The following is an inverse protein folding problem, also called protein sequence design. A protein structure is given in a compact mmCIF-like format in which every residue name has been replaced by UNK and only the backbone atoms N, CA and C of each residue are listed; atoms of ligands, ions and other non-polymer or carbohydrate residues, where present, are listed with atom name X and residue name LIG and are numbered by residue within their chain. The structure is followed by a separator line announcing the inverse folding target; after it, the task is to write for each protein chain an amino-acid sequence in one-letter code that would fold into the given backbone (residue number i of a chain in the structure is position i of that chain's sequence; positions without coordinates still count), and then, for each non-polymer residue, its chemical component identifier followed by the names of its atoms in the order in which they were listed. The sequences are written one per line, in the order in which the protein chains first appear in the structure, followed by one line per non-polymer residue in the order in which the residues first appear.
data_IF_714683070023
#
_entry.id   IF_714683070023
#
_cell.length_a   1.000
_cell.length_b   1.000
_cell.length_c   1.000
_cell.angle_alpha   90.00
_cell.angle_beta   90.00
_cell.angle_gamma   90.00
#
_symmetry.space_group_name_H-M   'P 1'
#
loop_
_entity.id
_entity.type
_entity.pdbx_description
1 polymer ?
#
# COMPACT_ATOMS: atom_id res chain seq x y z
N UNK A 1 15.58 29.99 -16.31
CA UNK A 1 16.25 31.16 -15.10
C UNK A 1 14.87 31.59 -14.71
N UNK A 2 14.57 30.51 -13.32
CA UNK A 2 13.93 31.13 -12.03
C UNK A 2 14.57 31.30 -11.14
N UNK A 3 14.19 32.01 -10.01
CA UNK A 3 14.62 33.31 -9.40
C UNK A 3 14.70 32.13 -7.87
N UNK A 4 15.40 31.97 -7.29
CA UNK A 4 15.95 31.62 -5.65
C UNK A 4 15.09 32.62 -4.71
N UNK A 5 14.14 32.46 -4.23
CA UNK A 5 14.34 32.90 -2.98
C UNK A 5 14.47 32.08 -1.91
N UNK A 6 14.98 33.80 -1.32
CA UNK A 6 16.29 33.96 -0.03
C UNK A 6 15.01 33.15 1.66
N UNK A 7 15.90 32.78 1.86
CA UNK A 7 15.49 32.09 3.91
C UNK A 7 16.00 33.82 4.46
N UNK A 8 14.81 33.90 4.94
CA UNK A 8 15.49 34.62 6.47
C UNK A 8 15.32 33.99 7.63
N UNK A 9 16.80 34.30 8.13
CA UNK A 9 17.38 33.97 9.25
C UNK A 9 16.59 34.85 10.85
N UNK A 10 16.02 34.11 11.44
CA UNK A 10 15.26 34.54 12.72
C UNK A 10 16.32 34.12 13.80
N UNK A 11 17.32 35.12 14.61
CA UNK A 11 17.52 34.92 15.73
C UNK A 11 17.00 35.18 16.77
N UNK A 12 16.48 34.23 17.81
CA UNK A 12 16.00 35.18 19.27
C UNK A 12 16.88 34.24 20.30
N UNK A 13 17.93 35.02 20.71
CA UNK A 13 18.76 35.01 21.55
C UNK A 13 17.99 34.92 22.80
N UNK A 14 17.51 33.93 23.90
CA UNK A 14 16.74 34.12 24.98
C UNK A 14 17.58 33.31 25.99
N UNK A 15 18.26 33.47 27.18
CA UNK A 15 18.51 33.37 29.09
C UNK A 15 18.82 31.95 29.17
N UNK A 16 20.21 32.11 28.88
CA UNK A 16 21.24 30.96 29.72
C UNK A 16 20.59 31.03 31.07
N UNK A 17 19.39 30.65 32.04
CA UNK A 17 19.71 30.17 33.27
C UNK A 17 19.77 28.80 33.58
N UNK A 18 21.62 28.96 34.41
CA UNK A 18 22.09 27.91 35.04
C UNK A 18 21.46 26.98 35.82
N UNK A 19 21.17 25.77 35.65
CA UNK A 19 20.44 25.19 36.26
C UNK A 19 21.71 24.02 36.63
N UNK A 20 22.15 24.15 37.48
CA UNK A 20 23.34 23.19 38.19
C UNK A 20 22.80 22.60 39.48
N UNK A 21 23.14 21.28 39.85
CA UNK A 21 22.70 20.59 41.30
C UNK A 21 21.35 19.96 40.89
N UNK A 22 21.43 18.60 40.24
CA UNK A 22 20.59 17.39 40.35
C UNK A 22 20.75 16.83 39.37
N UNK A 23 22.12 16.12 39.39
CA UNK A 23 22.44 14.96 38.57
C UNK A 23 23.14 13.96 38.89
N UNK A 24 23.17 14.17 39.76
CA UNK A 24 24.52 12.68 40.82
C UNK A 24 23.73 11.61 41.32
N UNK A 25 22.34 11.67 41.51
CA UNK A 25 21.18 10.56 42.44
C UNK A 25 20.83 9.95 41.00
N UNK A 26 20.27 10.31 40.02
CA UNK A 26 19.95 9.27 38.80
C UNK A 26 21.33 8.44 38.83
N UNK A 27 22.44 8.89 38.74
CA UNK A 27 23.27 7.46 37.89
C UNK A 27 23.33 6.14 38.76
N UNK A 28 23.11 6.16 40.13
CA UNK A 28 22.84 4.75 40.93
C UNK A 28 22.13 3.38 40.44
N UNK A 29 20.66 3.92 40.21
CA UNK A 29 19.86 2.73 39.51
C UNK A 29 20.27 2.43 38.15
N UNK A 30 20.52 3.24 37.21
CA UNK A 30 20.74 2.88 35.93
C UNK A 30 21.69 1.82 35.57
N UNK A 31 22.44 2.01 36.69
CA UNK A 31 24.08 0.74 36.51
C UNK A 31 22.97 -1.03 36.99
N UNK A 32 22.76 -0.60 37.72
CA UNK A 32 22.07 -1.88 38.58
C UNK A 32 21.04 -2.27 37.63
N UNK A 33 20.05 -1.72 37.06
CA UNK A 33 19.38 -2.49 35.81
C UNK A 33 19.89 -2.76 34.66
N UNK A 34 20.76 -2.58 34.34
CA UNK A 34 21.58 -2.59 33.17
C UNK A 34 22.60 -3.73 33.78
N UNK A 35 22.89 -4.32 34.84
CA UNK A 35 23.52 -5.33 34.86
C UNK A 35 22.60 -6.58 34.96
N UNK A 36 21.59 -6.49 35.91
CA UNK A 36 20.15 -7.39 35.43
C UNK A 36 19.95 -8.14 34.12
N UNK A 37 19.37 -6.79 33.49
CA UNK A 37 19.13 -7.43 32.02
C UNK A 37 20.28 -8.13 30.89
N UNK A 38 21.25 -7.87 31.61
CA UNK A 38 22.89 -8.35 31.09
C UNK A 38 22.82 -10.08 31.34
N UNK A 39 22.44 -10.23 32.71
CA UNK A 39 22.62 -11.22 33.64
C UNK A 39 21.37 -12.59 32.76
N UNK A 40 19.91 -11.51 32.96
CA UNK A 40 19.33 -12.62 32.42
C UNK A 40 19.17 -12.38 31.05
N UNK A 41 19.65 -11.49 29.90
CA UNK A 41 20.24 -12.24 28.40
C UNK A 41 21.53 -13.21 28.27
N UNK A 42 22.24 -13.14 29.04
CA UNK A 42 22.71 -13.86 28.96
C UNK A 42 22.50 -15.62 29.62
N UNK A 43 21.54 -15.53 30.51
CA UNK A 43 20.66 -16.88 30.94
C UNK A 43 19.92 -17.39 29.97
N UNK A 44 19.28 -16.38 28.67
CA UNK A 44 18.22 -16.24 28.10
C UNK A 44 19.19 -17.16 26.91
N UNK A 45 20.38 -16.59 26.71
CA UNK A 45 21.25 -17.22 25.03
C UNK A 45 21.65 -18.59 25.30
N UNK A 46 21.97 -18.84 26.23
CA UNK A 46 22.40 -20.02 27.04
C UNK A 46 21.38 -21.11 27.01
N UNK A 47 20.48 -20.95 27.58
CA UNK A 47 18.85 -21.90 27.60
C UNK A 47 18.21 -21.77 26.21
N UNK A 48 18.70 -20.78 25.20
CA UNK A 48 17.47 -20.51 23.69
C UNK A 48 16.92 -21.85 23.10
N UNK A 49 18.63 -22.67 22.92
CA UNK A 49 18.66 -23.92 22.50
C UNK A 49 17.39 -25.22 22.90
N UNK A 50 17.60 -24.66 24.16
CA UNK A 50 16.24 -25.84 24.88
C UNK A 50 15.31 -25.72 25.01
N UNK A 51 14.83 -24.62 24.28
CA UNK A 51 13.33 -24.00 24.91
C UNK A 51 12.12 -24.92 23.78
N UNK A 52 11.19 -24.85 24.50
CA UNK A 52 9.81 -25.18 24.21
C UNK A 52 9.57 -24.64 22.71
N UNK A 53 9.75 -24.47 21.43
CA UNK A 53 9.18 -23.86 20.54
C UNK A 53 7.85 -24.35 19.89
N UNK A 54 6.85 -23.20 19.43
CA UNK A 54 5.94 -23.64 19.06
C UNK A 54 5.48 -24.52 18.10
N UNK A 55 6.47 -24.69 17.20
CA UNK A 55 6.45 -26.38 16.42
C UNK A 55 7.68 -26.09 15.86
N UNK A 56 7.45 -27.33 14.79
CA UNK A 56 8.69 -28.05 14.12
C UNK A 56 9.29 -27.16 12.98
N UNK A 57 8.82 -26.09 12.62
CA UNK A 57 8.75 -24.88 11.76
C UNK A 57 9.73 -24.07 12.44
N UNK A 58 9.73 -23.59 13.82
CA UNK A 58 10.73 -22.96 14.16
C UNK A 58 11.61 -23.42 14.28
N UNK A 59 12.93 -22.38 14.70
CA UNK A 59 14.62 -22.73 14.47
C UNK A 59 14.78 -21.52 15.60
N UNK A 60 16.04 -21.77 16.33
CA UNK A 60 16.81 -20.99 16.94
C UNK A 60 17.86 -20.40 16.56
N UNK A 61 18.38 -19.60 16.46
CA UNK A 61 20.01 -18.85 16.36
C UNK A 61 20.32 -18.03 17.25
N UNK A 62 21.69 -18.57 17.80
CA UNK A 62 22.35 -17.89 18.58
C UNK A 62 23.39 -16.77 17.93
N UNK A 63 23.50 -15.77 17.85
CA UNK A 63 24.67 -15.28 17.20
C UNK A 63 25.82 -14.58 17.97
N UNK A 64 26.76 -14.60 18.05
CA UNK A 64 28.06 -13.97 19.10
C UNK A 64 28.98 -13.85 18.23
N UNK A 65 29.35 -12.58 17.70
CA UNK A 65 30.03 -11.84 16.60
C UNK A 65 30.51 -10.55 17.06
N UNK A 66 31.93 -10.26 16.98
CA UNK A 66 32.91 -8.61 17.41
C UNK A 66 31.81 -8.42 18.69
N UNK A 67 31.25 -9.54 19.48
CA UNK A 67 30.92 -8.45 21.07
C UNK A 67 29.20 -8.29 20.85
N UNK A 68 28.44 -8.61 19.31
CA UNK A 68 27.67 -8.55 19.31
C UNK A 68 26.64 -9.79 19.56
N UNK A 69 26.06 -9.35 20.53
CA UNK A 69 25.27 -11.31 20.96
C UNK A 69 23.73 -10.52 20.40
N UNK A 70 22.81 -11.96 19.88
CA UNK A 70 21.58 -11.57 19.30
C UNK A 70 20.82 -13.08 19.26
N UNK A 71 19.78 -13.20 19.84
CA UNK A 71 19.17 -14.52 19.80
C UNK A 71 17.82 -13.91 18.94
N UNK A 72 17.96 -15.01 17.92
CA UNK A 72 16.59 -14.90 17.03
C UNK A 72 16.24 -16.42 16.51
N UNK A 73 14.92 -16.18 16.68
CA UNK A 73 13.39 -16.94 16.45
C UNK A 73 12.81 -17.36 15.14
N UNK A 74 13.10 -17.81 14.69
CA UNK A 74 12.37 -17.92 13.27
C UNK A 74 11.51 -18.93 12.61
N UNK A 75 10.53 -18.95 12.23
CA UNK A 75 9.57 -19.48 11.75
C UNK A 75 10.31 -19.89 10.16
N UNK A 76 10.46 -21.41 9.87
CA UNK A 76 11.04 -21.36 8.51
C UNK A 76 9.76 -22.32 7.84
N UNK A 77 9.34 -21.84 6.76
CA UNK A 77 8.91 -22.16 5.64
C UNK A 77 9.32 -22.28 4.24
N UNK A 78 9.34 -23.94 3.91
CA UNK A 78 10.06 -24.21 2.91
C UNK A 78 9.00 -24.21 1.28
N UNK A 79 8.78 -23.61 0.30
CA UNK A 79 7.77 -23.81 -0.68
C UNK A 79 8.45 -24.57 -2.08
N UNK A 80 8.44 -25.37 -2.43
CA UNK A 80 8.80 -26.50 -3.57
C UNK A 80 7.87 -25.62 -5.06
N UNK A 81 9.04 -25.73 -5.76
CA UNK A 81 8.21 -25.63 -6.85
C UNK A 81 9.31 -26.18 -7.94
N UNK A 82 9.15 -27.12 -9.20
CA UNK A 82 9.25 -28.48 -9.81
C UNK A 82 10.83 -28.01 -10.24
N UNK A 83 11.58 -26.67 -9.82
CA UNK A 83 13.18 -26.93 -9.62
C UNK A 83 14.05 -26.54 -9.23
N UNK A 84 13.11 -25.87 -8.00
CA UNK A 84 14.04 -24.94 -6.62
C UNK A 84 12.89 -25.06 -5.52
N UNK A 85 14.06 -25.20 -3.94
CA UNK A 85 12.89 -25.03 -3.24
C UNK A 85 13.45 -23.45 -2.82
N UNK A 86 12.67 -23.11 -2.36
CA UNK A 86 12.85 -21.32 -1.70
C UNK A 86 12.66 -21.69 -0.27
N UNK A 87 13.39 -20.63 0.87
CA UNK A 87 12.58 -21.09 2.14
C UNK A 87 12.65 -19.42 2.30
N UNK A 88 11.68 -19.39 3.41
CA UNK A 88 11.28 -17.86 3.82
C UNK A 88 11.47 -18.05 5.21
N UNK A 89 11.38 -16.90 5.98
CA UNK A 89 10.69 -16.77 7.15
C UNK A 89 9.96 -15.87 7.43
N UNK A 90 8.21 -15.86 7.36
CA UNK A 90 6.84 -15.10 7.72
C UNK A 90 7.43 -14.86 9.06
N UNK A 91 7.46 -15.01 10.31
CA UNK A 91 8.13 -14.53 11.74
C UNK A 91 9.29 -14.95 12.08
N UNK A 92 9.62 -13.49 12.31
CA UNK A 92 10.88 -13.79 13.28
C UNK A 92 10.77 -12.80 14.02
N UNK A 93 11.30 -13.44 15.33
CA UNK A 93 11.50 -12.57 17.33
C UNK A 93 13.04 -12.57 17.09
N UNK A 94 13.53 -11.28 17.17
CA UNK A 94 14.89 -10.67 17.40
C UNK A 94 15.00 -10.42 18.87
N UNK A 95 15.72 -10.95 19.69
CA UNK A 95 16.24 -10.80 20.90
C UNK A 95 17.83 -9.93 21.36
N UNK A 96 17.82 -8.71 21.26
CA UNK A 96 18.77 -7.89 21.42
C UNK A 96 19.56 -8.19 22.70
N UNK A 97 21.01 -7.94 22.65
CA UNK A 97 21.98 -8.69 24.22
C UNK A 97 21.23 -7.01 24.85
N UNK A 98 20.71 -6.24 24.53
CA UNK A 98 19.87 -5.15 25.49
C UNK A 98 18.76 -5.56 26.02
N UNK A 99 17.94 -6.58 25.74
CA UNK A 99 16.89 -7.06 26.03
C UNK A 99 15.79 -6.38 25.13
N UNK A 100 16.21 -5.71 24.28
CA UNK A 100 14.95 -5.27 22.85
C UNK A 100 14.71 -6.11 22.28
N UNK A 101 13.21 -6.36 22.56
CA UNK A 101 12.73 -7.63 21.63
C UNK A 101 12.24 -6.80 20.01
N UNK A 102 12.38 -7.19 18.70
CA UNK A 102 11.98 -6.70 17.93
C UNK A 102 10.75 -8.07 16.66
N UNK A 103 9.67 -8.05 16.47
CA UNK A 103 9.15 -9.07 15.86
C UNK A 103 8.93 -8.42 14.37
N UNK A 104 9.11 -9.65 13.76
CA UNK A 104 9.10 -9.14 12.04
C UNK A 104 8.38 -10.40 11.65
N UNK A 105 7.40 -9.49 10.63
CA UNK A 105 6.50 -10.56 10.20
C UNK A 105 6.59 -9.92 8.62
N UNK A 106 7.12 -10.97 7.45
CA UNK A 106 6.92 -11.28 6.73
C UNK A 106 8.23 -10.27 6.21
N UNK A 107 9.69 -10.12 6.96
CA UNK A 107 10.48 -9.33 6.94
C UNK A 107 10.23 -7.39 7.24
N UNK A 108 8.64 -7.36 7.19
CA UNK A 108 8.76 -6.13 8.34
C UNK A 108 8.71 -6.19 9.54
N UNK A 109 9.23 -4.54 10.14
CA UNK A 109 9.15 -4.83 11.51
C UNK A 109 7.72 -3.93 12.24
N UNK A 110 6.87 -4.72 13.14
CA UNK A 110 5.82 -4.58 13.69
C UNK A 110 5.86 -3.82 14.90
N UNK A 111 5.93 -2.35 15.16
CA UNK A 111 6.16 -2.26 16.47
C UNK A 111 5.23 -2.44 17.51
N UNK A 112 4.26 -2.74 17.67
CA UNK A 112 3.32 -3.08 18.30
C UNK A 112 2.17 -4.20 17.27
N UNK A 113 1.80 -5.50 18.29
CA UNK A 113 0.82 -6.16 17.89
C UNK A 113 -0.12 -6.63 19.33
N UNK A 114 -1.10 -6.01 19.28
CA UNK A 114 -2.97 -6.24 20.31
C UNK A 114 -1.95 -7.91 21.15
N UNK A 115 -2.43 -7.68 22.20
CA UNK A 115 -2.01 -8.75 22.85
C UNK A 115 -0.60 -9.98 23.67
N UNK A 116 0.33 -9.06 22.50
CA UNK A 116 1.78 -9.46 22.36
C UNK A 116 2.30 -8.39 23.49
N UNK A 117 3.20 -9.18 24.80
CA UNK A 117 3.94 -8.48 25.09
C UNK A 117 5.90 -8.83 24.82
N UNK A 118 5.84 -7.56 24.44
CA UNK A 118 7.53 -7.49 24.05
C UNK A 118 8.32 -7.16 25.41
N UNK A 119 7.96 -7.38 26.44
CA UNK A 119 8.65 -7.19 27.34
C UNK A 119 9.12 -8.78 28.21
N UNK A 120 10.47 -9.70 28.10
CA UNK A 120 10.51 -10.83 28.37
C UNK A 120 11.51 -10.61 29.92
N UNK A 121 11.11 -11.02 30.67
CA UNK A 121 11.75 -11.28 31.90
C UNK A 121 12.23 -12.48 32.98
N UNK A 122 11.52 -13.68 31.88
CA UNK A 122 11.69 -14.80 32.08
C UNK A 122 11.51 -15.87 31.13
N UNK A 123 12.34 -17.20 31.38
CA UNK A 123 12.27 -18.03 30.32
C UNK A 123 10.09 -18.32 29.80
N UNK A 124 9.83 -18.62 30.64
CA UNK A 124 8.39 -18.78 30.35
C UNK A 124 7.51 -17.36 29.70
N UNK A 125 7.80 -16.61 29.79
CA UNK A 125 7.77 -15.16 29.09
C UNK A 125 7.74 -15.28 28.06
N UNK A 126 9.18 -15.55 27.49
CA UNK A 126 9.40 -15.85 26.17
C UNK A 126 9.18 -16.96 25.26
N UNK A 127 8.83 -18.00 25.84
CA UNK A 127 7.73 -19.08 25.62
C UNK A 127 6.77 -18.47 25.09
N UNK A 128 5.72 -17.87 25.68
CA UNK A 128 4.99 -17.22 25.00
C UNK A 128 4.90 -15.88 24.74
N UNK A 129 5.63 -15.32 24.31
CA UNK A 129 5.54 -14.47 23.40
C UNK A 129 5.65 -15.10 21.65
N UNK A 130 6.35 -16.09 21.82
CA UNK A 130 6.63 -17.00 20.76
C UNK A 130 5.59 -17.97 20.17
N UNK A 131 4.56 -18.94 21.47
CA UNK A 131 3.25 -18.70 21.19
C UNK A 131 2.33 -17.73 20.61
N UNK A 132 2.67 -16.61 21.19
CA UNK A 132 1.45 -15.19 20.70
C UNK A 132 1.76 -15.14 19.88
N UNK A 133 3.17 -14.66 19.00
CA UNK A 133 3.76 -14.51 17.96
C UNK A 133 3.40 -15.45 16.54
N UNK A 134 3.57 -16.82 16.92
CA UNK A 134 2.71 -18.27 16.07
C UNK A 134 1.46 -18.23 15.68
N UNK A 135 0.51 -17.51 16.86
CA UNK A 135 -0.53 -17.86 16.94
C UNK A 135 -1.21 -16.16 16.04
N UNK A 136 -0.79 -15.40 15.75
CA UNK A 136 -0.78 -14.14 14.52
C UNK A 136 -1.13 -14.51 13.48
N UNK A 137 -2.49 -13.79 13.02
CA UNK A 137 -2.56 -14.36 11.81
C UNK A 137 -2.33 -13.10 10.47
N UNK A 138 -1.25 -13.53 10.04
CA UNK A 138 -0.78 -12.85 9.38
C UNK A 138 -1.54 -12.91 7.80
N UNK A 139 -1.86 -11.54 7.02
CA UNK A 139 -2.20 -11.32 6.05
C UNK A 139 -0.89 -12.35 4.80
N UNK A 140 -1.96 -12.83 4.18
CA UNK A 140 -1.15 -13.85 3.03
C UNK A 140 -1.10 -12.94 1.86
N UNK A 141 -1.59 -11.50 1.79
CA UNK A 141 -1.52 -10.83 0.34
C UNK A 141 -2.42 -11.02 -0.07
N UNK A 142 -1.98 -10.45 -1.38
CA UNK A 142 -3.29 -10.62 -2.52
C UNK A 142 -2.72 -11.73 -3.66
N UNK A 143 -3.19 -11.89 -4.96
CA UNK A 143 -2.87 -12.56 -6.00
C UNK A 143 -1.24 -12.84 -5.96
N UNK A 144 -0.61 -14.17 -6.33
CA UNK A 144 0.60 -14.43 -7.02
C UNK A 144 1.03 -13.51 -8.12
N UNK A 145 2.03 -12.70 -8.22
CA UNK A 145 2.99 -12.14 -9.13
C UNK A 145 2.51 -12.95 -10.46
N UNK A 146 2.41 -14.13 -10.74
CA UNK A 146 2.09 -15.38 -11.87
C UNK A 146 0.73 -14.76 -12.45
N UNK A 147 -0.11 -14.33 -11.65
CA UNK A 147 -1.58 -14.38 -11.89
C UNK A 147 -1.55 -13.34 -13.07
N UNK A 148 -0.53 -12.17 -12.78
CA UNK A 148 -0.48 -10.77 -13.29
C UNK A 148 0.73 -10.26 -13.31
N UNK A 149 1.52 -10.95 -14.29
CA UNK A 149 3.11 -10.92 -14.56
C UNK A 149 3.34 -9.51 -14.89
N UNK A 150 2.10 -8.59 -15.77
CA UNK A 150 2.77 -7.24 -16.25
C UNK A 150 1.99 -6.39 -15.46
N UNK A 151 1.29 -6.49 -14.16
CA UNK A 151 0.58 -5.70 -13.12
C UNK A 151 1.84 -4.64 -12.69
N UNK A 152 1.50 -4.08 -12.57
CA UNK A 152 3.05 -2.55 -11.72
C UNK A 152 1.34 -1.81 -10.85
N UNK A 153 0.50 -1.85 -10.13
CA UNK A 153 0.08 -1.22 -9.21
C UNK A 153 1.10 0.16 -8.73
N UNK A 154 0.69 1.23 -8.00
CA UNK A 154 0.98 2.01 -8.25
C UNK A 154 0.71 1.94 -5.96
N UNK A 155 -0.18 0.91 -6.02
CA UNK A 155 -0.58 1.27 -4.42
C UNK A 155 -0.60 -0.45 -3.89
N UNK A 156 0.24 -1.03 -4.45
CA UNK A 156 0.97 -2.37 -3.96
C UNK A 156 2.50 -2.82 -4.61
N UNK A 157 3.07 -3.79 -3.86
CA UNK A 157 4.35 -3.83 -3.81
C UNK A 157 4.46 -5.77 -3.56
N UNK A 158 5.33 -6.14 -3.98
CA UNK A 158 5.11 -8.02 -4.10
C UNK A 158 6.41 -8.12 -3.28
N UNK A 159 5.28 -8.87 -2.19
CA UNK A 159 6.65 -9.40 -1.13
C UNK A 159 7.44 -10.32 -1.28
N UNK A 160 7.77 -11.20 -0.12
CA UNK A 160 8.99 -12.06 -0.10
C UNK A 160 7.99 -13.23 -0.76
N UNK A 161 7.27 -13.88 -0.63
CA UNK A 161 6.52 -15.05 -1.13
C UNK A 161 5.91 -14.94 -2.50
N UNK A 162 6.05 -13.65 -3.83
CA UNK A 162 5.44 -12.83 -4.48
C UNK A 162 4.44 -13.04 -4.64
N UNK A 163 3.84 -12.69 -3.77
CA UNK A 163 1.78 -12.17 -3.55
C UNK A 163 2.68 -11.10 -3.29
N UNK A 164 1.14 -9.88 -4.06
CA UNK A 164 1.13 -8.56 -4.26
C UNK A 164 0.41 -8.22 -2.69
N UNK A 165 1.23 -7.05 -2.36
CA UNK A 165 0.84 -6.51 -0.70
C UNK A 165 0.34 -4.89 -1.08
N UNK A 166 -0.93 -5.02 -0.84
CA UNK A 166 -0.90 -3.16 -1.08
C UNK A 166 -0.27 -2.35 0.56
N UNK A 167 0.18 -1.37 0.13
CA UNK A 167 1.52 -0.78 1.00
C UNK A 167 0.05 -0.28 2.37
N UNK A 168 -0.57 -0.12 2.31
CA UNK A 168 -1.21 -0.13 3.66
C UNK A 168 -2.23 -1.42 4.35
N UNK A 169 -1.24 -2.92 4.22
CA UNK A 169 -1.59 -3.80 4.75
C UNK A 169 -1.22 -3.88 6.24
N UNK A 170 -2.19 -4.27 6.83
CA UNK A 170 -2.26 -4.22 8.06
C UNK A 170 -0.97 -4.90 8.66
N UNK A 171 -0.63 -6.06 7.91
CA UNK A 171 0.22 -7.40 8.12
C UNK A 171 -0.51 -8.18 9.43
N UNK A 172 -0.85 -7.99 10.13
CA UNK A 172 -1.59 -8.68 11.18
C UNK A 172 -3.04 -8.48 10.85
N UNK A 173 -4.17 -9.72 11.06
CA UNK A 173 -5.39 -9.43 11.01
C UNK A 173 -6.11 -9.40 12.14
N UNK A 174 -7.08 -8.32 12.38
CA UNK A 174 -8.15 -8.45 13.45
C UNK A 174 -9.45 -9.23 13.02
N UNK A 175 -9.83 -9.61 12.08
CA UNK A 175 -10.72 -9.95 11.68
C UNK A 175 -10.43 -11.27 10.88
N UNK A 176 -11.02 -12.61 10.86
CA UNK A 176 -11.33 -13.64 10.19
C UNK A 176 -10.79 -13.82 9.13
N UNK A 177 -10.23 -14.48 8.29
CA UNK A 177 -9.70 -14.47 7.12
C UNK A 177 -8.23 -14.60 6.60
N UNK A 178 -8.21 -14.75 5.45
CA UNK A 178 -6.52 -15.01 4.66
C UNK A 178 -6.04 -13.98 4.77
N UNK A 179 -6.38 -12.54 4.14
CA UNK A 179 -5.98 -11.43 3.26
C UNK A 179 -7.02 -10.65 4.31
N UNK A 180 -5.83 -9.12 4.27
CA UNK A 180 -6.96 -8.08 4.89
C UNK A 180 -7.96 -7.29 3.26
N UNK A 181 -8.96 -6.42 3.59
CA UNK A 181 -9.66 -6.41 3.05
C UNK A 181 -8.85 -5.40 1.58
N UNK A 182 -8.38 -5.05 1.73
CA UNK A 182 -7.40 -4.35 0.72
C UNK A 182 -6.46 -4.94 -0.25
N UNK A 183 -5.95 -6.18 0.88
CA UNK A 183 -4.68 -7.19 -0.47
C UNK A 183 -6.17 -8.08 -0.90
N UNK A 184 -7.40 -7.93 -0.60
CA UNK A 184 -8.52 -9.09 -1.21
C UNK A 184 -9.01 -8.21 -2.54
N UNK A 185 -8.87 -6.58 -2.49
CA UNK A 185 -9.57 -6.36 -2.98
C UNK A 185 -8.54 -5.57 -4.45
N UNK A 186 -6.97 -6.42 -3.94
CA UNK A 186 -6.10 -5.84 -5.19
C UNK A 186 -5.74 -7.08 -6.69
N UNK A 187 -6.95 -8.28 -6.30
CA UNK A 187 -7.36 -8.81 -7.43
C UNK A 187 -8.27 -8.08 -8.34
N UNK A 188 -9.12 -7.21 -8.34
CA UNK A 188 -9.82 -6.18 -9.19
C UNK A 188 -9.05 -5.18 -9.96
N UNK A 189 -8.26 -4.42 -8.94
CA UNK A 189 -7.47 -3.50 -9.42
C UNK A 189 -6.09 -4.20 -10.06
N UNK A 190 -5.55 -5.44 -9.97
CA UNK A 190 -4.81 -5.69 -10.81
C UNK A 190 -5.48 -6.08 -12.09
N UNK A 191 -6.05 -6.92 -12.61
CA UNK A 191 -7.17 -7.39 -13.62
C UNK A 191 -7.68 -6.13 -14.39
N UNK A 192 -7.89 -4.99 -14.04
CA UNK A 192 -7.96 -3.66 -14.20
C UNK A 192 -7.41 -3.13 -14.99
N UNK A 193 -5.80 -3.31 -14.25
CA UNK A 193 -5.11 -2.44 -14.88
C UNK A 193 -4.17 -3.09 -15.90
N UNK A 194 -4.34 -4.88 -15.19
CA UNK A 194 -3.59 -5.23 -17.06
C UNK A 194 -4.22 -5.23 -18.15
N UNK A 195 -5.92 -5.10 -18.27
CA UNK A 195 -6.51 -4.86 -19.31
C UNK A 195 -6.56 -3.80 -19.49
N UNK A 196 -6.52 -2.52 -19.24
CA UNK A 196 -6.04 -1.46 -20.00
C UNK A 196 -4.75 -1.46 -20.33
N UNK A 197 -3.86 -2.11 -19.55
CA UNK A 197 -2.28 -2.70 -20.64
C UNK A 197 -2.89 -2.76 -21.46
N UNK A 198 -3.22 -4.25 -21.96
CA UNK A 198 -3.47 -4.70 -23.01
C UNK A 198 -4.05 -3.96 -24.15
N UNK A 199 -5.02 -3.31 -23.31
CA UNK A 199 -5.51 -2.53 -24.56
C UNK A 199 -4.63 -1.04 -25.06
N UNK A 200 -3.82 -0.49 -24.29
CA UNK A 200 -2.83 0.68 -24.54
C UNK A 200 -2.05 0.34 -25.54
N UNK A 201 -1.82 -1.04 -25.68
CA UNK A 201 -0.05 -2.19 -25.83
C UNK A 201 -0.90 -2.58 -27.69
N UNK A 202 -2.05 -2.74 -27.80
CA UNK A 202 -3.55 -3.14 -29.12
C UNK A 202 -3.42 -1.89 -29.58
N UNK A 203 -3.95 -0.47 -29.15
CA UNK A 203 -3.94 0.51 -29.30
C UNK A 203 -2.83 1.54 -30.11
N UNK A 204 -1.53 0.81 -29.83
CA UNK A 204 -0.36 1.15 -30.28
C UNK A 204 0.20 2.60 -29.73
N UNK A 205 -0.81 2.91 -28.12
CA UNK A 205 -0.55 3.90 -27.37
C UNK A 205 0.59 3.73 -26.25
N UNK A 206 1.90 4.14 -26.43
CA UNK A 206 3.00 4.45 -25.47
C UNK A 206 2.79 4.78 -24.41
N UNK A 207 2.76 4.39 -22.98
CA UNK A 207 2.03 5.17 -22.08
C UNK A 207 3.08 6.21 -21.73
N UNK A 208 2.35 7.57 -21.90
CA UNK A 208 3.05 8.29 -21.26
C UNK A 208 3.12 8.64 -20.21
N UNK A 209 4.40 8.67 -18.99
CA UNK A 209 4.17 9.10 -18.38
C UNK A 209 3.55 10.72 -17.65
N UNK A 210 2.55 10.56 -17.60
CA UNK A 210 1.75 11.68 -17.14
C UNK A 210 1.63 11.66 -15.63
N UNK A 211 2.37 11.76 -15.11
CA UNK A 211 2.47 12.30 -13.86
C UNK A 211 1.12 13.19 -13.25
N UNK A 212 0.11 12.86 -13.21
CA UNK A 212 -1.03 13.71 -12.98
C UNK A 212 -0.19 14.68 -11.45
N UNK A 213 -0.61 15.74 -11.35
CA UNK A 213 -0.59 16.14 -10.03
C UNK A 213 -1.23 15.88 -9.37
N UNK A 214 -0.80 15.52 -7.57
CA UNK A 214 -1.38 15.17 -6.65
C UNK A 214 -2.74 16.22 -6.70
N UNK A 215 -3.87 15.15 -7.29
CA UNK A 215 -5.27 16.16 -6.41
C UNK A 215 -5.39 15.76 -5.19
N UNK A 216 -6.02 17.24 -4.49
CA UNK A 216 -6.64 17.03 -3.64
C UNK A 216 -7.99 16.39 -3.96
N UNK A 217 -8.92 15.70 -2.32
CA UNK A 217 -10.06 15.83 -2.64
C UNK A 217 -10.93 16.47 -2.61
N UNK A 218 -10.75 17.80 -2.37
CA UNK A 218 -11.35 18.91 -2.90
C UNK A 218 -11.67 19.17 -4.55
N UNK A 219 -10.45 19.01 -5.21
CA UNK A 219 -10.49 19.13 -6.11
C UNK A 219 -10.64 18.10 -7.08
N UNK A 220 -10.81 16.77 -6.89
CA UNK A 220 -11.85 16.09 -7.35
C UNK A 220 -13.20 15.92 -7.09
N UNK A 221 -13.87 16.66 -6.15
CA UNK A 221 -15.21 16.78 -6.04
C UNK A 221 -15.34 17.82 -7.01
N UNK A 222 -14.79 18.92 -7.40
CA UNK A 222 -14.70 19.96 -7.95
C UNK A 222 -14.88 19.48 -9.65
N UNK A 223 -14.25 19.23 -9.77
CA UNK A 223 -13.75 17.20 -11.21
C UNK A 223 -15.12 17.52 -11.49
N UNK A 224 -15.42 16.37 -10.28
CA UNK A 224 -17.13 15.74 -10.37
C UNK A 224 -17.95 16.51 -10.89
N UNK A 225 -18.04 17.48 -10.02
CA UNK A 225 -19.64 18.62 -10.36
C UNK A 225 -19.00 19.10 -11.54
N UNK A 226 -17.99 19.62 -12.19
CA UNK A 226 -17.90 20.38 -13.60
C UNK A 226 -18.43 18.94 -14.30
N UNK A 227 -17.91 17.91 -14.25
CA UNK A 227 -18.13 16.82 -15.04
C UNK A 227 -19.74 16.41 -15.48
N UNK A 228 -20.02 16.49 -14.36
CA UNK A 228 -22.06 16.39 -14.32
C UNK A 228 -22.37 17.79 -15.27
N UNK A 229 -21.87 18.58 -14.62
CA UNK A 229 -22.21 20.07 -15.34
C UNK A 229 -22.14 19.76 -17.01
N UNK A 230 -20.93 19.34 -17.31
CA UNK A 230 -20.52 19.15 -19.02
C UNK A 230 -21.48 18.35 -19.24
N UNK A 231 -21.53 17.14 -18.61
CA UNK A 231 -22.40 15.90 -19.16
C UNK A 231 -24.11 16.02 -19.71
N UNK A 232 -24.90 17.14 -18.47
CA UNK A 232 -25.80 17.73 -18.95
C UNK A 232 -25.87 18.58 -19.56
N UNK A 233 -25.17 19.43 -19.99
CA UNK A 233 -24.90 20.75 -21.22
C UNK A 233 -25.45 19.98 -22.30
N UNK A 234 -23.89 18.90 -22.78
CA UNK A 234 -23.69 18.03 -23.79
C UNK A 234 -25.06 17.32 -24.37
N UNK A 235 -25.71 16.70 -23.33
CA UNK A 235 -27.13 16.19 -23.41
C UNK A 235 -28.50 17.25 -23.81
N UNK A 236 -28.08 18.62 -23.56
CA UNK A 236 -28.57 19.30 -24.19
C UNK A 236 -28.99 19.96 -25.27
N UNK A 237 -27.13 19.86 -25.50
CA UNK A 237 -27.06 20.31 -27.00
C UNK A 237 -27.30 19.59 -27.78
N UNK A 238 -27.35 18.16 -27.81
CA UNK A 238 -27.39 16.52 -28.20
C UNK A 238 -29.23 16.70 -28.96
N UNK A 239 -29.95 17.24 -28.03
CA UNK A 239 -31.26 17.38 -28.09
C UNK A 239 -31.33 18.52 -29.03
N UNK A 240 -30.86 19.72 -28.86
CA UNK A 240 -30.89 20.83 -29.59
C UNK A 240 -30.67 20.59 -31.17
N UNK A 241 -29.65 20.35 -31.82
CA UNK A 241 -28.77 19.60 -32.81
C UNK A 241 -29.73 18.21 -33.30
N UNK A 242 -30.64 17.92 -32.45
CA UNK A 242 -31.85 17.16 -33.42
C UNK A 242 -32.68 17.59 -33.33
N UNK A 243 -32.99 18.44 -32.96
CA UNK A 243 -34.36 19.62 -33.33
C UNK A 243 -33.83 20.09 -34.47
N UNK A 244 -32.80 20.83 -34.55
CA UNK A 244 -32.38 21.95 -35.49
C UNK A 244 -32.61 21.05 -36.75
N UNK A 245 -31.68 19.73 -36.65
CA UNK A 245 -31.38 18.76 -37.76
C UNK A 245 -33.11 18.09 -38.57
N UNK A 246 -34.13 18.50 -37.21
CA UNK A 246 -35.37 18.23 -37.89
C UNK A 246 -36.08 19.23 -38.70
N UNK A 247 -35.92 20.33 -38.33
CA UNK A 247 -36.39 21.78 -38.63
C UNK A 247 -35.86 21.72 -40.25
N UNK A 248 -34.62 21.41 -40.26
CA UNK A 248 -34.00 21.71 -41.49
C UNK A 248 -34.57 20.61 -42.58
N UNK A 249 -34.53 19.36 -42.35
CA UNK A 249 -35.13 18.52 -42.95
C UNK A 249 -36.92 18.97 -43.62
N UNK A 250 -37.41 19.23 -42.57
CA UNK A 250 -39.12 19.98 -42.71
C UNK A 250 -38.75 21.32 -44.10
N UNK A 251 -37.78 22.35 -43.95
CA UNK A 251 -37.54 23.14 -44.65
C UNK A 251 -37.38 22.43 -45.80
N UNK A 252 -36.65 21.57 -46.04
CA UNK A 252 -35.98 20.99 -47.70
C UNK A 252 -37.33 20.66 -48.74
N UNK A 253 -37.95 19.98 -47.84
CA UNK A 253 -39.44 19.33 -47.73
C UNK A 253 -40.22 20.13 -48.75
N UNK A 254 -40.40 21.31 -47.82
CA UNK A 254 -41.51 22.38 -48.16
C UNK A 254 -40.48 22.97 -49.44
N UNK A 255 -39.02 23.06 -49.52
CA UNK A 255 -38.80 23.52 -50.75
C UNK A 255 -38.85 23.23 -51.90
N UNK A 256 -38.89 21.64 -51.66
CA UNK A 256 -38.62 20.68 -53.07
C UNK A 256 -40.42 20.61 -53.47
N UNK A 257 -41.48 20.58 -52.44
CA UNK A 257 -42.96 21.31 -52.51
C UNK A 257 -43.01 22.30 -53.57
N UNK A 258 -42.58 23.24 -53.00
CA UNK A 258 -42.50 24.70 -53.93
C UNK A 258 -42.03 24.50 -55.33
N UNK A 259 -40.83 23.92 -55.31
CA UNK A 259 -40.29 23.96 -56.42
C UNK A 259 -40.55 22.80 -57.30
N UNK A 260 -41.55 21.72 -56.93
CA UNK A 260 -42.68 20.52 -57.84
C UNK A 260 -43.54 22.22 -58.67
N UNK A 261 -44.16 22.69 -57.38
CA UNK A 261 -45.44 23.48 -58.05
C UNK A 261 -45.10 24.46 -59.02
N UNK A 262 -44.17 25.04 -58.98
CA UNK A 262 -43.38 26.15 -59.75
C UNK A 262 -42.74 25.83 -60.48
N UNK A 263 -42.71 24.41 -61.16
CA UNK A 263 -42.37 23.96 -62.89
C UNK A 263 -43.62 23.20 -63.11
N UNK A 264 -44.70 22.90 -62.47
CA UNK A 264 -45.99 22.45 -62.81
C UNK A 264 -46.30 23.77 -63.63
N UNK A 265 -46.89 24.96 -63.15
CA UNK A 265 -47.07 26.16 -63.55
C UNK A 265 -46.39 26.72 -64.56
N UNK A 266 -44.77 26.68 -64.65
CA UNK A 266 -44.22 26.93 -65.84
C UNK A 266 -44.82 26.57 -66.80
N UNK A 267 -44.62 24.86 -66.90
CA UNK A 267 -45.62 23.61 -67.89
C UNK A 267 -46.63 24.30 -68.33
N UNK A 268 -47.51 24.43 -67.52
CA UNK A 268 -49.28 24.67 -67.93
C UNK A 268 -48.56 26.08 -68.89
N UNK A 269 -48.09 27.29 -68.41
CA UNK A 269 -47.74 28.42 -68.78
C UNK A 269 -47.55 27.71 -70.70
N UNK A 270 -46.61 26.93 -70.79
CA UNK A 270 -45.77 26.88 -71.88
C UNK A 270 -46.76 25.90 -73.10
N UNK A 271 -47.51 25.39 -72.23
CA UNK A 271 -48.98 24.45 -73.51
C UNK A 271 -49.82 25.62 -73.48
N UNK A 272 -49.99 26.82 -73.20
CA UNK A 272 -51.08 27.44 -73.40
C UNK A 272 -50.70 28.19 -74.77
#
# INVERSE_FOLDING_TARGET
MLVKGERCCGTSDTSRKVVVTAKEAAGGHRSAQESAAKELFDHLFEVAKLLSLPGNSWAVHCVDKDGVRDIVFSQLVVKHAPKMATVYSPRTVLIKGDMTVTVLLMGVSVKSVADVSTKVSSVDDLEELLRAVDALRVCKGGPNSKVYPKAEPECAYLDSLSAWRHDQCPLVLTEPGEACRLCHALSDTLRINMSRAIARQEAGIQPKAIRLPRMTREDALQLRKTNYALRRSNKRFEQRIKTVRRELEELRQEIEVVQCQTRKQLADIQND
#
